data_IF_364646519678
#
_entry.id   IF_364646519678
#
_cell.length_a   1.000
_cell.length_b   1.000
_cell.length_c   1.000
_cell.angle_alpha   90.00
_cell.angle_beta   90.00
_cell.angle_gamma   90.00
#
_symmetry.space_group_name_H-M   'P 1'
#
loop_
_entity.id
_entity.type
_entity.pdbx_description
1 polymer ?
#
# COMPACT_ATOMS: atom_id res chain seq x y z
N UNK A 1 4.69 16.68 -12.45
CA UNK A 1 4.80 17.47 -11.08
C UNK A 1 3.97 15.96 -9.91
N UNK A 2 4.40 15.83 -8.99
CA UNK A 2 4.06 14.94 -7.71
C UNK A 2 2.89 15.13 -7.98
N UNK A 3 1.61 14.02 -7.61
CA UNK A 3 0.39 14.31 -7.13
C UNK A 3 0.15 14.91 -5.86
N UNK A 4 -1.01 15.28 -5.84
CA UNK A 4 -0.89 15.84 -3.94
C UNK A 4 -1.02 15.11 -3.17
N UNK A 5 -1.48 14.45 -3.02
CA UNK A 5 -1.34 13.01 -2.03
C UNK A 5 -0.38 12.58 -1.99
N UNK A 6 0.70 12.50 -3.05
CA UNK A 6 2.48 11.98 -2.58
C UNK A 6 2.88 12.84 -1.50
N UNK A 7 2.67 14.61 -1.64
CA UNK A 7 3.27 15.02 -0.41
C UNK A 7 2.75 14.80 0.73
N UNK A 8 3.76 15.20 1.78
CA UNK A 8 3.62 14.66 2.99
C UNK A 8 2.58 16.04 4.03
N UNK A 9 2.77 16.62 3.02
CA UNK A 9 2.46 18.37 4.10
C UNK A 9 0.88 18.52 3.33
N UNK A 10 0.38 17.36 2.49
CA UNK A 10 -0.99 18.07 2.15
C UNK A 10 -2.25 17.70 2.64
N UNK A 11 -3.01 18.34 2.62
CA UNK A 11 -4.67 18.66 3.26
C UNK A 11 -5.24 17.98 2.93
N UNK A 12 -5.25 16.94 1.41
CA UNK A 12 -6.70 16.05 1.25
C UNK A 12 -6.42 15.43 2.30
N UNK A 13 -7.84 15.21 2.34
CA UNK A 13 -8.54 13.44 3.10
C UNK A 13 -7.79 12.71 2.01
N UNK A 14 -8.32 11.65 2.99
CA UNK A 14 -7.50 9.91 2.65
C UNK A 14 -8.49 9.34 1.18
N UNK A 15 -10.13 10.45 1.45
CA UNK A 15 -10.98 10.30 -0.04
C UNK A 15 -10.21 11.09 -1.17
N UNK A 16 -10.25 12.25 -0.50
CA UNK A 16 -9.52 13.25 -2.02
C UNK A 16 -8.52 12.35 -2.83
N UNK A 17 -7.22 12.03 -1.83
CA UNK A 17 -5.84 11.46 -2.17
C UNK A 17 -6.46 10.15 -2.60
N UNK A 18 -7.24 9.20 -2.67
CA UNK A 18 -7.65 8.33 -3.11
C UNK A 18 -8.47 8.73 -4.68
N UNK A 19 -8.75 9.45 -4.83
CA UNK A 19 -9.75 10.06 -5.82
C UNK A 19 -8.84 10.57 -7.18
N UNK A 20 -7.80 11.14 -6.72
CA UNK A 20 -6.58 11.78 -7.32
C UNK A 20 -5.87 10.36 -7.78
N UNK A 21 -5.49 9.51 -6.82
CA UNK A 21 -4.50 8.02 -6.99
C UNK A 21 -5.49 7.23 -8.61
N UNK A 22 -6.78 7.29 -8.18
CA UNK A 22 -7.60 6.95 -9.38
C UNK A 22 -7.37 7.82 -10.44
N UNK A 23 -7.94 9.40 -10.79
CA UNK A 23 -7.35 9.97 -11.94
C UNK A 23 -6.28 9.15 -12.57
N UNK A 24 -4.96 9.48 -11.59
CA UNK A 24 -3.68 9.02 -12.03
C UNK A 24 -3.59 7.64 -13.00
N UNK A 25 -4.04 6.67 -12.60
CA UNK A 25 -4.07 5.09 -12.58
C UNK A 25 -5.70 4.76 -12.79
N UNK A 26 -6.26 5.45 -14.15
CA UNK A 26 -7.14 4.40 -14.21
C UNK A 26 -7.99 2.89 -14.57
N UNK A 27 -6.55 2.53 -15.17
CA UNK A 27 -6.78 0.93 -14.82
C UNK A 27 -7.00 0.02 -13.35
N UNK A 28 -7.11 1.17 -12.32
CA UNK A 28 -7.30 0.51 -10.81
C UNK A 28 -8.64 1.27 -10.03
N UNK A 29 -9.42 2.03 -10.77
CA UNK A 29 -10.36 2.47 -10.93
C UNK A 29 -11.89 2.01 -11.67
N UNK A 30 -12.74 1.54 -10.88
CA UNK A 30 -14.35 1.19 -11.00
C UNK A 30 -15.02 0.18 -9.80
N UNK A 31 -15.88 -0.19 -10.57
CA UNK A 31 -16.79 -1.07 -9.17
C UNK A 31 -16.99 -2.51 -9.84
N UNK A 32 -16.28 -3.07 -10.34
CA UNK A 32 -16.00 -4.44 -10.77
C UNK A 32 -14.75 -4.91 -9.89
N UNK A 33 -14.94 -5.95 -10.14
CA UNK A 33 -13.91 -7.32 -9.19
C UNK A 33 -12.92 -7.14 -10.11
N UNK A 34 -11.30 -6.76 -9.35
CA UNK A 34 -10.00 -6.48 -10.40
C UNK A 34 -9.18 -7.77 -10.49
N UNK A 35 -9.03 -8.50 -11.39
CA UNK A 35 -8.20 -9.63 -11.50
C UNK A 35 -8.81 -10.94 -10.41
N UNK A 36 -10.53 -11.53 -10.06
CA UNK A 36 -10.99 -11.74 -9.78
C UNK A 36 -11.32 -11.51 -7.93
N UNK A 37 -10.64 -10.46 -7.62
CA UNK A 37 -10.27 -9.86 -6.29
C UNK A 37 -11.67 -8.86 -6.19
N UNK A 38 -12.57 -9.38 -4.91
CA UNK A 38 -13.46 -8.37 -4.57
C UNK A 38 -12.88 -6.98 -4.51
N UNK A 39 -13.48 -5.97 -5.51
CA UNK A 39 -13.24 -4.72 -5.34
C UNK A 39 -12.75 -3.89 -3.75
N UNK A 40 -13.71 -4.29 -2.90
CA UNK A 40 -13.66 -3.48 -1.80
C UNK A 40 -12.06 -4.35 -1.07
N UNK A 41 -11.61 -5.37 -1.59
CA UNK A 41 -9.82 -5.44 -1.24
C UNK A 41 -8.49 -4.83 -2.28
N UNK A 42 -9.42 -4.43 -3.38
CA UNK A 42 -8.33 -4.07 -4.44
C UNK A 42 -8.51 -2.82 -3.80
N UNK A 43 -9.58 -1.67 -3.32
CA UNK A 43 -9.75 -0.66 -2.99
C UNK A 43 -9.02 -0.38 -1.37
N UNK A 44 -8.75 -1.80 -0.71
CA UNK A 44 -8.19 -1.22 0.83
C UNK A 44 -6.51 -1.08 0.25
N UNK A 45 -5.90 -1.82 -0.67
CA UNK A 45 -5.05 -2.25 -1.11
C UNK A 45 -4.55 -0.66 -1.24
N UNK A 46 -5.68 -0.24 -2.42
CA UNK A 46 -5.04 1.29 -3.12
C UNK A 46 -5.09 2.41 -2.30
N UNK A 47 -5.45 2.40 -0.87
CA UNK A 47 -5.36 3.06 0.00
C UNK A 47 -3.75 3.06 0.47
N UNK A 48 -3.58 1.80 0.82
CA UNK A 48 -2.09 1.84 1.20
C UNK A 48 -1.06 2.73 0.34
N UNK A 49 -1.08 2.78 -0.81
CA UNK A 49 -0.49 3.84 -1.99
C UNK A 49 -0.73 5.14 -1.24
N UNK A 50 -2.03 5.39 -1.13
CA UNK A 50 -2.39 7.01 -1.00
C UNK A 50 -1.81 7.21 0.39
N UNK A 51 -1.94 6.61 1.16
CA UNK A 51 -1.59 6.62 2.76
C UNK A 51 0.03 6.73 3.11
N UNK A 52 0.87 6.00 2.00
CA UNK A 52 1.82 6.20 2.29
C UNK A 52 2.83 7.42 0.75
N UNK A 53 1.70 7.92 0.64
CA UNK A 53 2.45 8.83 -0.46
C UNK A 53 2.75 8.16 -1.80
N UNK A 54 2.20 6.99 -2.43
CA UNK A 54 3.35 5.98 -3.43
C UNK A 54 2.44 6.24 -4.70
N UNK A 55 3.15 6.32 -5.42
CA UNK A 55 2.62 5.52 -6.69
C UNK A 55 2.38 4.30 -7.03
N UNK A 56 2.40 3.81 -8.55
CA UNK A 56 1.98 2.54 -9.16
C UNK A 56 3.24 1.48 -9.32
N UNK A 57 4.44 2.10 -9.01
CA UNK A 57 5.87 1.96 -9.88
C UNK A 57 6.27 0.15 -9.20
N UNK A 58 6.72 -0.70 -9.74
CA UNK A 58 7.37 -1.93 -9.49
C UNK A 58 7.94 -1.84 -7.89
N UNK A 59 8.71 -0.87 -7.42
CA UNK A 59 9.43 -0.45 -6.25
C UNK A 59 8.22 -0.27 -4.78
N UNK A 60 7.21 0.57 -5.65
CA UNK A 60 6.57 1.38 -4.64
C UNK A 60 5.48 0.12 -4.25
N UNK A 61 5.34 -0.58 -5.46
CA UNK A 61 4.39 -2.00 -4.69
C UNK A 61 5.08 -2.87 -3.42
N UNK A 62 6.29 -2.74 -3.85
CA UNK A 62 6.97 -3.73 -3.23
C UNK A 62 7.15 -3.07 -1.59
N UNK A 63 6.83 -1.60 -1.29
CA UNK A 63 7.04 -1.20 -0.08
C UNK A 63 5.61 -1.17 0.16
N UNK A 64 4.60 -1.19 -0.50
CA UNK A 64 2.56 -1.31 0.27
C UNK A 64 2.46 -2.47 0.13
N UNK A 65 3.23 -4.02 -0.15
CA UNK A 65 3.37 -5.25 0.41
C UNK A 65 3.81 -5.59 2.09
N UNK A 66 4.96 -4.84 1.60
CA UNK A 66 6.04 -4.55 3.49
C UNK A 66 4.90 -3.88 4.40
N UNK A 67 4.32 -2.76 4.15
CA UNK A 67 3.01 -2.20 4.94
C UNK A 67 2.25 -2.92 4.83
N UNK A 68 1.44 -3.56 4.22
CA UNK A 68 0.16 -4.53 4.12
C UNK A 68 0.76 -5.69 5.09
N UNK A 69 2.03 -5.89 4.79
CA UNK A 69 2.54 -7.30 5.89
C UNK A 69 2.44 -6.82 7.95
N UNK A 70 3.31 -5.73 7.40
CA UNK A 70 3.91 -5.18 9.08
C UNK A 70 3.15 -4.22 9.30
N UNK A 71 2.72 -3.31 9.11
CA UNK A 71 1.85 -1.95 9.22
C UNK A 71 0.22 -2.15 9.63
N UNK A 72 0.03 -2.74 8.87
CA UNK A 72 -1.67 -3.56 8.72
C UNK A 72 -2.67 -4.16 9.99
N UNK A 73 -3.19 -4.30 10.12
CA UNK A 73 -4.18 -5.00 10.69
C UNK A 73 -5.59 -5.54 9.65
N UNK A 74 -5.89 -6.91 9.97
CA UNK A 74 -6.42 -7.64 9.38
C UNK A 74 -7.46 -8.65 10.57
N UNK A 75 -8.71 -8.43 9.87
CA UNK A 75 -9.95 -9.37 10.58
C UNK A 75 -9.30 -10.76 10.87
N UNK A 76 -9.51 -11.48 11.69
CA UNK A 76 -8.72 -12.97 11.57
C UNK A 76 -8.93 -14.40 10.86
N UNK A 77 -10.61 -13.81 10.21
CA UNK A 77 -11.06 -14.58 9.16
C UNK A 77 -10.72 -14.02 8.15
N UNK A 78 -10.07 -12.68 7.26
CA UNK A 78 -9.33 -12.81 6.21
C UNK A 78 -7.50 -13.47 6.28
N UNK A 79 -7.18 -13.19 7.47
CA UNK A 79 -5.86 -14.03 7.49
C UNK A 79 -5.88 -15.16 7.13
N UNK A 80 -7.11 -16.22 7.57
CA UNK A 80 -7.02 -17.28 7.18
C UNK A 80 -7.49 -17.27 5.89
N UNK A 81 -7.92 -16.93 5.15
CA UNK A 81 -8.06 -17.00 3.73
C UNK A 81 -6.57 -16.17 3.42
N UNK A 82 -5.98 -15.90 3.15
CA UNK A 82 -4.63 -15.31 2.66
C UNK A 82 -3.88 -16.30 2.74
N UNK A 83 -3.51 -17.44 4.09
CA UNK A 83 -2.92 -18.42 4.06
C UNK A 83 -2.84 -19.36 3.22
N UNK A 84 -3.17 -19.47 1.83
CA UNK A 84 -3.70 -20.20 0.84
C UNK A 84 -3.27 -19.45 -0.56
N UNK A 85 -1.61 -19.39 -1.06
CA UNK A 85 -1.54 -19.24 -2.08
C UNK A 85 0.35 -18.99 -2.00
N UNK A 86 0.94 -20.10 -2.86
CA UNK A 86 2.18 -19.94 -3.32
C UNK A 86 2.47 -18.61 -4.39
N UNK A 87 3.07 -17.75 -3.81
CA UNK A 87 3.13 -15.99 -3.93
C UNK A 87 4.63 -16.45 -4.59
N UNK A 88 5.61 -17.08 -3.85
CA UNK A 88 6.67 -17.04 -4.01
C UNK A 88 7.20 -17.92 -5.34
N UNK A 89 6.62 -19.12 -5.55
CA UNK A 89 7.12 -20.27 -6.63
C UNK A 89 6.86 -19.01 -7.86
N UNK A 90 5.68 -18.45 -8.23
CA UNK A 90 5.16 -17.95 -9.42
C UNK A 90 6.12 -16.71 -9.76
N UNK A 91 6.69 -16.09 -8.98
CA UNK A 91 7.87 -14.83 -8.59
C UNK A 91 8.94 -15.12 -9.54
N UNK A 92 9.58 -16.46 -9.05
CA UNK A 92 10.71 -16.81 -9.56
C UNK A 92 10.66 -17.49 -10.96
N UNK A 93 8.86 -18.06 -11.72
CA UNK A 93 9.27 -18.72 -12.74
C UNK A 93 9.18 -17.41 -14.20
N UNK A 94 8.79 -16.05 -14.00
CA UNK A 94 8.19 -14.79 -15.06
C UNK A 94 9.37 -14.81 -15.54
N UNK A 95 10.17 -13.71 -14.09
CA UNK A 95 11.28 -12.08 -14.77
C UNK A 95 12.58 -12.69 -15.08
N UNK A 96 13.30 -14.20 -14.09
CA UNK A 96 14.59 -14.34 -14.55
C UNK A 96 15.43 -13.76 -13.13
N UNK A 97 16.21 -14.65 -12.58
CA UNK A 97 16.38 -14.42 -11.25
C UNK A 97 17.26 -12.96 -11.59
N UNK A 98 18.30 -13.13 -12.13
CA UNK A 98 19.56 -12.06 -12.23
C UNK A 98 18.75 -10.34 -12.06
N UNK A 99 17.89 -10.27 -12.83
CA UNK A 99 16.75 -8.73 -13.21
C UNK A 99 16.30 -8.25 -12.28
N UNK A 100 15.47 -9.46 -11.29
CA UNK A 100 14.73 -9.06 -10.14
C UNK A 100 16.02 -9.27 -8.86
N UNK A 101 16.58 -10.03 -8.97
CA UNK A 101 17.76 -9.74 -8.15
C UNK A 101 18.46 -8.01 -7.73
N UNK A 102 18.51 -7.81 -9.26
CA UNK A 102 19.42 -6.38 -8.76
C UNK A 102 18.35 -5.21 -8.70
N UNK A 103 16.83 -4.89 -9.37
CA UNK A 103 15.92 -4.33 -8.55
C UNK A 103 15.55 -4.36 -6.92
N UNK A 104 15.33 -5.54 -6.83
CA UNK A 104 15.16 -5.78 -5.27
C UNK A 104 16.41 -5.34 -4.33
N UNK A 105 17.84 -5.73 -5.11
CA UNK A 105 19.35 -5.26 -4.56
C UNK A 105 18.97 -3.45 -3.70
N UNK A 106 18.69 -2.78 -5.30
CA UNK A 106 17.99 -1.26 -4.82
C UNK A 106 17.40 -0.94 -4.20
N UNK A 107 15.85 -1.45 -4.26
CA UNK A 107 14.92 -1.04 -3.46
C UNK A 107 14.91 -1.49 -1.67
N UNK A 108 15.97 -2.39 -1.62
CA UNK A 108 16.25 -3.18 -0.60
C UNK A 108 16.39 -2.12 0.70
N UNK A 109 17.10 -1.27 0.46
CA UNK A 109 17.26 -0.17 1.72
C UNK A 109 16.34 0.79 1.88
N UNK A 110 15.15 0.46 1.11
CA UNK A 110 13.94 1.44 1.23
C UNK A 110 13.15 0.80 2.45
N UNK A 111 13.10 -1.21 1.37
CA UNK A 111 12.26 -1.81 1.94
C UNK A 111 12.69 -1.99 3.65
N UNK A 112 13.95 -2.04 4.26
CA UNK A 112 14.46 -2.25 5.15
C UNK A 112 13.84 -1.10 6.25
N UNK A 113 14.13 0.32 5.29
CA UNK A 113 13.67 1.65 6.15
C UNK A 113 12.22 1.53 6.85
N UNK A 114 11.46 0.89 5.65
CA UNK A 114 9.89 0.87 5.57
C UNK A 114 9.50 -0.25 6.88
N UNK A 115 10.35 -1.52 6.74
CA UNK A 115 9.59 -1.97 7.82
C UNK A 115 10.16 -1.66 9.22
N UNK A 116 11.26 -1.02 9.02
CA UNK A 116 12.23 -0.29 10.46
C UNK A 116 10.29 0.41 10.88
N UNK A 117 10.40 1.31 10.37
CA UNK A 117 9.24 2.55 10.59
C UNK A 117 7.82 1.38 10.59
N UNK A 118 7.60 0.57 9.85
CA UNK A 118 6.09 -0.13 10.16
C UNK A 118 6.04 -1.14 11.12
N UNK A 119 7.18 -1.60 12.08
CA UNK A 119 7.18 -2.26 13.02
C UNK A 119 7.26 -1.60 14.47
N UNK A 120 7.38 -0.21 14.11
CA UNK A 120 7.47 0.78 14.94
C UNK A 120 5.98 1.53 15.11
N UNK A 121 5.48 1.27 14.34
CA UNK A 121 4.11 2.22 14.38
C UNK A 121 3.45 1.90 16.01
N UNK A 122 2.52 2.32 16.83
CA UNK A 122 1.90 3.01 17.62
C UNK A 122 0.61 1.78 18.05
N UNK A 123 -0.02 2.14 16.43
CA UNK A 123 -1.59 1.57 16.27
C UNK A 123 -0.95 0.54 14.83
N UNK A 124 -1.62 -0.42 14.63
CA UNK A 124 -1.61 -0.66 13.20
C UNK A 124 -2.80 -0.38 12.07
N UNK A 125 -2.44 -0.01 11.24
CA UNK A 125 -3.50 0.87 10.07
C UNK A 125 -4.96 -0.68 9.79
N UNK A 126 -5.79 -0.02 9.74
CA UNK A 126 -7.02 -1.09 9.66
C UNK A 126 -7.75 -1.31 8.32
N UNK A 127 -6.63 -2.45 7.73
CA UNK A 127 -6.43 -2.32 6.39
C UNK A 127 -8.45 -2.49 5.78
N UNK A 128 -9.26 -3.46 6.28
CA UNK A 128 -10.34 -3.31 5.80
C UNK A 128 -11.49 -2.41 6.34
N UNK A 129 -10.88 -2.21 7.43
CA UNK A 129 -11.71 -0.59 8.62
C UNK A 129 -11.23 0.66 8.81
N UNK A 130 -10.98 1.25 7.31
CA UNK A 130 -10.30 2.61 6.30
C UNK A 130 -11.39 3.67 6.33
N UNK A 131 -12.88 3.00 6.20
CA UNK A 131 -14.13 4.10 6.16
C UNK A 131 -13.89 5.09 7.08
N UNK A 132 -14.12 4.64 8.67
CA UNK A 132 -13.78 6.25 9.76
C UNK A 132 -12.76 6.85 9.32
N UNK A 133 -11.50 7.15 8.48
CA UNK A 133 -10.90 7.78 8.32
C UNK A 133 -11.08 8.19 6.95
N UNK A 134 -11.95 8.29 6.16
CA UNK A 134 -12.19 8.93 4.71
C UNK A 134 -11.61 10.15 4.77
N UNK A 135 -12.69 10.90 5.27
CA UNK A 135 -12.64 12.23 5.38
C UNK A 135 -11.22 12.57 6.23
N UNK A 136 -10.48 12.04 6.71
CA UNK A 136 -9.46 12.91 7.81
C UNK A 136 -8.37 13.27 6.93
N UNK A 137 -7.57 14.51 7.14
CA UNK A 137 -6.43 14.96 6.27
C UNK A 137 -5.42 13.91 6.40
N UNK A 138 -4.61 14.03 5.21
CA UNK A 138 -3.30 12.39 4.78
C UNK A 138 -2.37 13.15 5.97
N UNK A 139 -1.92 13.85 6.18
CA UNK A 139 -0.85 14.56 7.43
C UNK A 139 -1.46 14.29 8.39
N UNK A 140 -2.36 14.16 8.75
CA UNK A 140 -3.02 13.58 10.25
C UNK A 140 -2.98 12.36 10.58
N UNK A 141 -3.70 11.57 9.48
CA UNK A 141 -3.55 9.66 9.24
C UNK A 141 -1.99 9.64 9.50
N UNK A 142 -0.89 10.02 8.75
CA UNK A 142 0.21 10.18 8.90
C UNK A 142 1.24 10.10 10.10
N UNK A 143 0.44 11.44 10.90
CA UNK A 143 1.25 11.94 12.07
C UNK A 143 0.38 10.44 13.05
N UNK A 144 -0.45 10.64 13.07
CA UNK A 144 -1.54 9.54 13.87
C UNK A 144 -0.86 8.69 13.95
N UNK A 145 -0.44 7.33 12.64
CA UNK A 145 0.30 6.27 12.62
C UNK A 145 1.59 6.08 12.40
N UNK A 146 2.22 7.70 12.75
CA UNK A 146 3.98 7.82 12.94
C UNK A 146 4.28 7.32 11.77
N UNK A 147 4.07 7.05 10.70
CA UNK A 147 4.40 7.24 9.18
C UNK A 147 5.28 8.27 8.78
N UNK A 148 6.65 7.71 7.93
CA UNK A 148 7.43 8.90 7.83
C UNK A 148 7.76 8.50 5.84
N UNK A 149 8.05 9.39 5.50
CA UNK A 149 9.02 9.29 3.98
C UNK A 149 10.07 8.48 4.22
N UNK A 150 10.06 7.62 3.00
CA UNK A 150 11.25 6.49 3.14
C UNK A 150 12.24 6.43 1.72
#
# INVERSE_FOLDING_TARGET
MPHQYQSWETDQTLAEGLAEYYAAYPEFAGDSDFLGQPRATVTAHDICHVLLGLGATSEEELIVETFTALGCSFPVQEIVAMRKKAFVSELFRIFGLRRLIRRFLRTLPRILRAAWVYVRMPQRWPHFGWQPYQDIPLRELRQRFRLRPL
#
